data_IF_574600102603
#
_entry.id   IF_574600102603
#
_cell.length_a   1.000
_cell.length_b   1.000
_cell.length_c   1.000
_cell.angle_alpha   90.00
_cell.angle_beta   90.00
_cell.angle_gamma   90.00
#
_symmetry.space_group_name_H-M   'P 1'
#
loop_
_entity.id
_entity.type
_entity.pdbx_description
1 polymer ?
#
# COMPACT_ATOMS: atom_id res chain seq x y z
N UNK A 1 9.36 23.43 -12.48
CA UNK A 1 8.60 22.17 -11.73
C UNK A 1 8.10 20.99 -12.78
N UNK A 2 7.50 19.87 -11.56
CA UNK A 2 8.03 18.87 -12.93
C UNK A 2 6.35 18.28 -13.37
N UNK A 3 6.51 18.14 -15.12
CA UNK A 3 5.46 17.51 -15.99
C UNK A 3 4.66 17.13 -15.43
N UNK A 4 5.03 16.43 -14.40
CA UNK A 4 3.83 15.19 -13.99
C UNK A 4 2.85 16.02 -12.79
N UNK A 5 3.29 16.70 -12.10
CA UNK A 5 2.64 16.86 -10.83
C UNK A 5 2.13 18.37 -11.41
N UNK A 6 2.71 19.02 -13.14
CA UNK A 6 1.69 19.85 -13.28
C UNK A 6 0.27 19.02 -13.92
N UNK A 7 0.58 18.27 -14.47
CA UNK A 7 -0.60 17.51 -15.37
C UNK A 7 -1.70 17.34 -14.37
N UNK A 8 -1.38 16.27 -13.33
CA UNK A 8 -1.96 16.07 -12.01
C UNK A 8 -2.80 17.41 -11.74
N UNK A 9 -2.42 18.43 -11.47
CA UNK A 9 -2.89 19.52 -10.70
C UNK A 9 -3.53 20.34 -11.96
N UNK A 10 -3.46 19.94 -13.35
CA UNK A 10 -4.29 20.24 -14.54
C UNK A 10 -5.82 19.92 -14.33
N UNK A 11 -5.46 18.11 -14.62
CA UNK A 11 -6.73 17.72 -14.36
C UNK A 11 -7.48 17.78 -13.02
N UNK A 12 -6.68 17.89 -11.84
CA UNK A 12 -7.83 18.15 -10.77
C UNK A 12 -8.62 20.10 -11.03
N UNK A 13 -7.99 20.72 -11.74
CA UNK A 13 -8.36 21.99 -11.83
C UNK A 13 -9.66 21.95 -12.94
N UNK A 14 -9.54 21.08 -14.04
CA UNK A 14 -10.34 20.97 -14.91
C UNK A 14 -11.64 20.29 -14.30
N UNK A 15 -11.57 19.37 -13.05
CA UNK A 15 -12.33 18.80 -12.79
C UNK A 15 -13.08 19.87 -11.72
N UNK A 16 -12.40 21.06 -11.61
CA UNK A 16 -13.15 22.18 -10.59
C UNK A 16 -13.89 23.55 -11.03
N UNK A 17 -13.26 23.40 -12.23
CA UNK A 17 -13.54 24.91 -12.85
C UNK A 17 -15.27 25.12 -13.23
N UNK A 18 -16.19 24.48 -12.49
CA UNK A 18 -17.58 25.09 -12.63
C UNK A 18 -17.59 25.43 -11.14
N UNK A 19 -16.72 25.87 -10.17
CA UNK A 19 -16.26 26.94 -9.15
C UNK A 19 -15.19 27.68 -9.39
N UNK A 20 -15.07 29.41 -9.54
CA UNK A 20 -14.63 30.32 -8.98
C UNK A 20 -13.66 30.12 -8.86
N UNK A 21 -12.32 31.07 -8.96
CA UNK A 21 -11.30 31.51 -9.00
C UNK A 21 -10.13 31.37 -8.36
N UNK A 22 -8.85 31.09 -8.60
CA UNK A 22 -7.52 31.23 -8.44
C UNK A 22 -7.29 32.46 -6.82
N UNK A 23 -6.59 30.99 -6.18
CA UNK A 23 -5.32 31.02 -5.32
C UNK A 23 -4.60 30.34 -5.17
N UNK A 24 -2.86 30.36 -5.92
CA UNK A 24 -1.30 29.89 -5.18
C UNK A 24 -1.63 27.89 -5.83
N UNK A 25 -0.60 27.82 -7.03
CA UNK A 25 -0.08 26.61 -7.41
C UNK A 25 -0.63 25.70 -6.78
N UNK A 26 -1.08 25.11 -5.35
CA UNK A 26 -1.63 24.17 -4.50
C UNK A 26 -2.18 24.77 -3.54
N UNK A 27 -2.67 26.16 -3.66
CA UNK A 27 -3.26 26.85 -2.48
C UNK A 27 -4.54 26.39 -2.54
N UNK A 28 -5.50 26.36 -3.66
CA UNK A 28 -6.85 26.16 -3.84
C UNK A 28 -7.51 24.75 -4.00
N UNK A 29 -6.15 23.91 -3.72
CA UNK A 29 -6.59 22.26 -3.47
C UNK A 29 -6.94 22.20 -2.17
N UNK A 30 -7.95 21.23 -2.14
CA UNK A 30 -8.61 20.86 -0.72
C UNK A 30 -7.43 19.87 -0.16
N UNK A 31 -7.53 20.15 1.43
CA UNK A 31 -6.68 18.51 1.73
C UNK A 31 -6.54 17.58 1.27
N UNK A 32 -7.69 16.78 0.86
CA UNK A 32 -7.61 15.13 0.37
C UNK A 32 -6.64 15.60 -0.92
N UNK A 33 -7.44 16.90 -1.91
CA UNK A 33 -6.58 16.77 -3.20
C UNK A 33 -5.14 17.31 -2.92
N UNK A 34 -4.44 17.51 -2.08
CA UNK A 34 -3.23 17.57 -1.59
C UNK A 34 -2.49 16.34 -2.05
N UNK A 35 -2.97 15.78 -0.56
CA UNK A 35 -2.68 14.17 0.20
C UNK A 35 -2.48 13.20 -1.82
N UNK A 36 -3.08 13.11 -2.38
CA UNK A 36 -3.51 12.83 -3.68
C UNK A 36 -2.45 13.39 -4.52
N UNK A 37 -2.25 14.26 -4.90
CA UNK A 37 -0.87 15.17 -5.35
C UNK A 37 0.09 14.88 -4.87
N UNK A 38 0.75 14.54 -3.40
CA UNK A 38 1.77 14.60 -2.99
C UNK A 38 1.92 12.80 -3.10
N UNK A 39 1.32 12.04 -2.84
CA UNK A 39 1.03 10.51 -3.08
C UNK A 39 1.52 10.21 -4.10
N UNK A 40 0.99 10.75 -5.37
CA UNK A 40 0.78 10.40 -6.85
C UNK A 40 2.43 10.89 -7.04
N UNK A 41 2.69 12.10 -7.08
CA UNK A 41 3.91 12.52 -7.04
C UNK A 41 5.12 12.34 -6.44
N UNK A 42 5.22 11.29 -5.49
CA UNK A 42 6.19 11.28 -4.27
C UNK A 42 6.84 12.43 -3.91
N UNK A 43 6.13 13.32 -3.61
CA UNK A 43 6.68 14.86 -3.35
C UNK A 43 5.66 14.87 -1.81
N UNK A 44 5.87 13.70 -0.95
CA UNK A 44 5.70 13.74 0.45
C UNK A 44 5.97 15.73 1.25
N UNK A 45 6.92 16.05 0.85
CA UNK A 45 6.93 17.44 1.28
C UNK A 45 5.87 18.24 0.99
N UNK A 46 4.46 18.02 0.17
CA UNK A 46 3.50 18.89 -0.28
C UNK A 46 2.40 18.16 0.47
N UNK A 47 2.59 17.33 1.83
CA UNK A 47 1.53 16.96 2.68
C UNK A 47 1.26 18.01 3.65
N UNK A 48 0.24 18.12 3.94
CA UNK A 48 -0.28 18.63 5.06
C UNK A 48 0.69 18.48 6.46
N UNK A 49 1.28 19.36 7.04
CA UNK A 49 2.25 18.74 8.36
C UNK A 49 1.68 17.84 9.23
N UNK A 50 0.39 18.06 9.44
CA UNK A 50 -0.09 16.35 10.57
C UNK A 50 -0.36 14.77 9.85
N UNK A 51 0.20 15.10 8.53
CA UNK A 51 -0.24 13.55 8.07
C UNK A 51 1.12 12.69 7.55
N UNK A 52 1.51 12.09 8.33
CA UNK A 52 2.50 10.80 7.02
C UNK A 52 2.07 10.45 6.12
N UNK A 53 2.53 9.76 5.14
CA UNK A 53 2.23 9.13 3.93
C UNK A 53 0.91 8.07 4.16
N UNK A 54 1.26 7.39 5.42
CA UNK A 54 0.10 6.26 5.17
C UNK A 54 -1.08 6.46 5.81
N UNK A 55 -0.96 7.84 6.74
CA UNK A 55 -2.46 8.56 7.04
C UNK A 55 -2.79 9.24 6.28
N UNK A 56 -2.23 10.21 5.31
CA UNK A 56 -2.22 10.66 4.08
C UNK A 56 -3.41 9.69 2.82
N UNK A 57 -2.50 8.35 2.72
CA UNK A 57 -3.19 7.09 1.91
C UNK A 57 -4.90 7.11 2.96
N UNK A 58 -4.69 6.36 3.87
CA UNK A 58 -5.71 5.79 4.17
C UNK A 58 -7.22 7.23 4.20
N UNK A 59 -6.86 8.63 4.12
CA UNK A 59 -7.20 9.43 3.99
C UNK A 59 -8.51 10.08 2.30
N UNK A 60 -7.65 9.34 1.18
CA UNK A 60 -7.74 8.70 0.24
C UNK A 60 -9.01 8.40 0.01
N UNK A 61 -10.01 8.48 -0.92
CA UNK A 61 -11.21 7.60 -1.38
C UNK A 61 -11.06 6.78 -2.45
N UNK A 62 -11.88 5.58 -2.29
CA UNK A 62 -10.94 4.60 -3.27
C UNK A 62 -10.46 4.79 -4.71
N UNK A 63 -11.42 5.81 -5.35
CA UNK A 63 -11.04 6.28 -6.76
C UNK A 63 -10.15 6.87 -6.75
N UNK A 64 -9.70 7.86 -5.36
CA UNK A 64 -7.75 8.06 -5.56
C UNK A 64 -7.00 7.51 -5.43
N UNK A 65 -7.34 6.51 -4.38
CA UNK A 65 -6.15 5.26 -4.07
C UNK A 65 -5.72 4.73 -5.84
N UNK A 66 -6.97 4.51 -6.04
CA UNK A 66 -6.70 3.91 -7.48
C UNK A 66 -6.09 4.34 -8.65
N UNK A 67 -5.68 5.90 -8.68
CA UNK A 67 -5.46 6.95 -8.85
C UNK A 67 -4.29 6.93 -9.12
N UNK A 68 -3.87 7.01 -7.85
CA UNK A 68 -2.01 6.83 -7.35
C UNK A 68 -1.87 5.65 -7.74
N UNK A 69 -2.15 4.48 -7.53
CA UNK A 69 -1.58 3.14 -7.70
C UNK A 69 -1.60 2.98 -9.40
N UNK A 70 -2.46 3.89 -10.17
CA UNK A 70 -1.80 3.66 -11.77
C UNK A 70 -0.66 4.75 -11.69
N UNK A 71 -0.55 5.95 -11.03
CA UNK A 71 0.16 7.19 -11.35
C UNK A 71 1.80 6.53 -11.09
N UNK A 72 1.39 5.58 -9.78
CA UNK A 72 3.05 4.76 -9.51
C UNK A 72 3.09 4.01 -9.91
N UNK A 73 2.49 3.13 -10.64
CA UNK A 73 2.47 1.60 -11.09
C UNK A 73 3.07 0.76 -9.93
N UNK A 74 2.36 1.36 -9.06
CA UNK A 74 2.10 0.37 -7.79
C UNK A 74 0.62 -0.56 -8.07
N UNK A 75 0.85 -1.72 -7.74
CA UNK A 75 0.18 -2.97 -7.57
C UNK A 75 -1.73 -2.16 -7.78
N UNK A 76 -2.29 -2.34 -8.57
CA UNK A 76 -4.32 -2.09 -8.61
C UNK A 76 -4.61 -2.79 -7.12
N UNK A 77 -4.35 -3.87 -6.36
CA UNK A 77 -4.77 -4.34 -5.51
C UNK A 77 -4.10 -3.87 -3.80
N UNK A 78 -2.95 -2.56 -4.01
CA UNK A 78 -3.28 -2.04 -2.81
C UNK A 78 -4.19 -0.49 -2.84
N UNK A 79 -5.14 -0.49 -3.12
CA UNK A 79 -6.40 0.27 -2.51
C UNK A 79 -7.61 -0.65 -2.19
N UNK A 80 -7.03 -2.00 -2.16
CA UNK A 80 -8.22 -2.97 -1.43
C UNK A 80 -7.13 -2.98 0.13
N UNK A 81 -6.21 -2.57 0.45
CA UNK A 81 -5.34 -2.51 1.76
C UNK A 81 -6.12 -1.81 2.94
N UNK A 82 -7.17 -0.86 2.87
CA UNK A 82 -8.19 -1.57 3.92
C UNK A 82 -8.35 -2.78 4.68
N UNK A 83 -8.60 -3.56 3.60
CA UNK A 83 -8.77 -5.25 4.35
C UNK A 83 -7.50 -5.82 4.92
N UNK A 84 -5.82 -5.44 4.51
CA UNK A 84 -4.50 -6.24 5.10
C UNK A 84 -4.54 -6.31 6.25
N UNK A 85 -5.40 -5.44 7.21
CA UNK A 85 -4.91 -5.67 8.50
C UNK A 85 -6.01 -6.92 9.15
N UNK A 86 -7.04 -6.98 8.13
CA UNK A 86 -8.22 -8.70 8.49
C UNK A 86 -7.41 -9.53 7.97
N UNK A 87 -6.98 -9.37 7.18
CA UNK A 87 -6.58 -10.45 6.30
C UNK A 87 -5.18 -10.88 6.42
N UNK A 88 -4.39 -10.35 7.00
CA UNK A 88 -3.27 -10.39 7.78
C UNK A 88 -3.77 -11.11 9.45
N UNK A 89 -5.02 -10.49 9.95
CA UNK A 89 -5.62 -11.79 10.77
C UNK A 89 -5.92 -12.47 10.70
N UNK A 90 -6.71 -13.41 9.60
CA UNK A 90 -7.32 -14.07 8.82
C UNK A 90 -6.03 -15.54 8.55
N UNK A 91 -5.56 -14.40 7.68
CA UNK A 91 -3.54 -15.74 7.93
C UNK A 91 -3.28 -15.59 8.75
N UNK A 92 -2.78 -14.99 9.66
CA UNK A 92 -2.33 -15.25 11.16
C UNK A 92 -3.09 -16.44 11.94
N UNK A 93 -4.54 -16.25 12.15
CA UNK A 93 -5.55 -17.38 12.26
C UNK A 93 -5.13 -18.78 12.06
N UNK A 94 -5.34 -18.70 10.43
CA UNK A 94 -4.86 -20.13 9.57
C UNK A 94 -3.58 -20.89 10.27
N UNK A 95 -2.92 -19.55 10.14
CA UNK A 95 -1.21 -20.62 10.67
C UNK A 95 -1.26 -21.06 11.92
N UNK A 96 -1.89 -19.91 13.07
CA UNK A 96 -2.25 -20.71 13.97
C UNK A 96 -2.88 -22.36 14.41
N UNK A 97 -3.46 -22.71 13.73
CA UNK A 97 -4.41 -23.65 13.88
C UNK A 97 -3.45 -24.71 12.80
N UNK A 98 -2.64 -24.13 11.91
CA UNK A 98 -2.13 -25.30 11.32
C UNK A 98 -0.50 -25.66 12.07
N UNK A 99 -0.56 -24.91 13.66
CA UNK A 99 0.66 -25.05 14.28
C UNK A 99 2.18 -24.07 13.88
N UNK A 100 1.96 -23.23 12.96
CA UNK A 100 2.91 -22.91 12.65
C UNK A 100 3.86 -21.50 13.33
N UNK A 101 4.82 -21.88 13.86
CA UNK A 101 5.20 -21.32 15.17
C UNK A 101 5.82 -19.79 14.56
N UNK A 102 5.76 -18.69 15.36
CA UNK A 102 5.57 -17.76 15.41
C UNK A 102 7.29 -17.73 15.96
N UNK A 103 7.98 -17.04 15.21
CA UNK A 103 9.93 -16.71 15.26
C UNK A 103 9.53 -15.28 15.75
N UNK A 104 9.83 -15.06 16.71
CA UNK A 104 9.27 -13.71 17.40
C UNK A 104 9.84 -12.45 16.63
N UNK A 105 8.55 -11.52 17.19
CA UNK A 105 8.44 -10.52 16.53
C UNK A 105 7.10 -9.71 16.62
N UNK A 106 6.67 -8.92 16.00
CA UNK A 106 5.10 -8.14 16.22
C UNK A 106 4.83 -7.62 14.71
N UNK A 107 3.55 -7.93 14.43
CA UNK A 107 2.85 -7.53 13.52
C UNK A 107 3.41 -8.33 12.19
N UNK A 108 4.12 -7.20 10.82
CA UNK A 108 4.49 -8.15 9.71
C UNK A 108 5.22 -8.77 9.86
N UNK A 109 6.04 -8.36 11.12
CA UNK A 109 7.97 -9.68 10.98
C UNK A 109 7.19 -10.86 11.19
N UNK A 110 6.45 -10.47 12.50
CA UNK A 110 5.52 -12.34 12.79
C UNK A 110 5.13 -13.00 11.72
N UNK A 111 4.43 -12.41 10.99
CA UNK A 111 4.22 -13.03 9.51
C UNK A 111 5.23 -13.32 8.67
N UNK A 112 6.12 -12.67 8.42
CA UNK A 112 7.42 -13.06 7.79
C UNK A 112 8.50 -14.20 8.16
N UNK A 113 7.89 -14.06 9.25
CA UNK A 113 9.23 -15.50 10.25
C UNK A 113 8.12 -16.63 9.61
N UNK A 114 7.18 -16.71 10.21
CA UNK A 114 6.32 -17.61 9.64
C UNK A 114 5.93 -18.43 8.61
N UNK A 115 5.85 -17.44 7.33
CA UNK A 115 6.26 -17.84 6.14
C UNK A 115 7.40 -18.66 5.74
N UNK A 116 8.60 -17.49 6.03
CA UNK A 116 9.85 -18.28 6.25
C UNK A 116 9.76 -19.95 6.81
N UNK A 117 9.56 -20.35 8.29
CA UNK A 117 9.45 -21.51 8.20
C UNK A 117 8.61 -22.65 8.26
N UNK A 118 7.25 -21.98 6.74
CA UNK A 118 6.74 -22.83 5.95
C UNK A 118 7.30 -22.81 4.55
N UNK A 119 8.71 -22.43 4.22
CA UNK A 119 9.29 -22.26 2.75
C UNK A 119 10.34 -23.48 3.40
N UNK A 120 11.13 -23.33 4.41
CA UNK A 120 11.85 -23.86 5.34
C UNK A 120 11.53 -25.68 5.00
N UNK A 121 10.25 -25.90 5.84
CA UNK A 121 9.31 -27.03 6.03
C UNK A 121 9.15 -27.75 4.75
N UNK A 122 8.95 -26.74 3.97
CA UNK A 122 8.63 -27.67 2.36
C UNK A 122 9.49 -28.06 1.71
N UNK A 123 10.42 -27.64 1.91
CA UNK A 123 11.83 -28.21 1.12
C UNK A 123 12.71 -29.18 1.84
N UNK A 124 12.60 -29.38 3.06
CA UNK A 124 12.54 -30.05 3.90
C UNK A 124 12.05 -31.73 3.23
N UNK A 125 10.80 -31.32 3.02
CA UNK A 125 9.60 -32.48 2.91
C UNK A 125 10.07 -33.13 2.00
N UNK A 126 10.69 -31.84 0.92
CA UNK A 126 10.70 -32.11 -0.58
C UNK A 126 12.03 -33.15 -0.88
N UNK A 127 12.97 -32.75 -0.08
CA UNK A 127 14.34 -33.20 -0.06
C UNK A 127 13.72 -34.69 0.67
N UNK A 128 13.66 -35.01 2.08
CA UNK A 128 13.37 -36.22 2.35
C UNK A 128 12.16 -37.07 1.54
N UNK A 129 11.80 -36.52 0.80
CA UNK A 129 10.74 -37.54 -0.45
C UNK A 129 11.76 -37.96 -1.64
N UNK A 130 12.19 -37.02 -1.85
CA UNK A 130 13.63 -37.15 -3.04
C UNK A 130 14.51 -38.30 -2.66
N UNK A 131 15.04 -38.74 -1.36
CA UNK A 131 15.88 -39.69 -1.38
C UNK A 131 15.40 -41.55 -1.06
N UNK A 132 13.95 -41.74 -0.98
CA UNK A 132 13.31 -42.90 -1.18
C UNK A 132 13.69 -43.99 -2.29
N UNK A 133 14.24 -43.40 -3.61
CA UNK A 133 14.17 -43.98 -4.71
C UNK A 133 15.76 -44.25 -5.16
N UNK A 134 16.08 -45.02 -4.01
CA UNK A 134 17.24 -46.12 -4.73
C UNK A 134 17.91 -47.08 -3.08
N UNK A 135 17.12 -48.61 -3.04
CA UNK A 135 17.35 -49.54 -2.33
C UNK A 135 17.03 -50.38 -2.71
#
# INVERSE_FOLDING_TARGET
MDRRLEGMVARLRGQQADAGEEQGELGCLSAGQRCYVALAADRYDLLPHAYDPVEAWHRLGPDWQQAVCLWRGWPEDWTRLGTLREEVGRVCVVLDAAGVPGRGGAGLHALAGRVRWLTERLRQVASDHGGTADG
#
